data_IF_278084185164
#
_entry.id   IF_278084185164
#
_cell.length_a   1.000
_cell.length_b   1.000
_cell.length_c   1.000
_cell.angle_alpha   90.00
_cell.angle_beta   90.00
_cell.angle_gamma   90.00
#
_symmetry.space_group_name_H-M   'P 1'
#
loop_
_entity.id
_entity.type
_entity.pdbx_description
1 polymer ?
#
# COMPACT_ATOMS: atom_id res chain seq x y z
N UNK A 1 6.85 -11.84 -3.94
CA UNK A 1 6.26 -10.61 -4.03
C UNK A 1 6.19 -9.29 -3.14
N UNK A 2 6.52 -8.00 -3.64
CA UNK A 2 7.31 -7.18 -3.30
C UNK A 2 6.01 -6.45 -2.20
N UNK A 3 5.10 -6.80 -2.49
CA UNK A 3 3.90 -5.78 -1.30
C UNK A 3 3.67 -6.86 0.01
N UNK A 4 3.83 -8.37 0.03
CA UNK A 4 4.07 -9.18 0.70
C UNK A 4 5.16 -9.17 2.05
N UNK A 5 6.17 -9.20 1.33
CA UNK A 5 7.53 -8.98 1.43
C UNK A 5 7.30 -7.59 2.24
N UNK A 6 6.92 -6.12 1.91
CA UNK A 6 6.65 -5.05 2.66
C UNK A 6 5.74 -5.40 4.05
N UNK A 7 4.93 -6.47 3.88
CA UNK A 7 4.17 -6.51 4.75
C UNK A 7 4.12 -7.12 6.28
N UNK A 8 5.37 -7.80 5.41
CA UNK A 8 6.25 -8.72 6.66
C UNK A 8 6.79 -7.99 7.52
N UNK A 9 7.44 -6.89 6.58
CA UNK A 9 8.47 -5.88 7.67
C UNK A 9 8.09 -5.37 8.55
N UNK A 10 6.36 -4.70 7.96
CA UNK A 10 5.85 -3.65 8.51
C UNK A 10 5.22 -4.32 9.50
N UNK A 11 4.30 -5.49 9.61
CA UNK A 11 4.37 -6.84 10.29
C UNK A 11 5.04 -6.70 11.49
N UNK A 12 6.21 -6.97 11.09
CA UNK A 12 7.35 -7.13 12.02
C UNK A 12 7.68 -5.34 12.91
N UNK A 13 7.75 -4.31 12.52
CA UNK A 13 7.75 -3.75 13.11
C UNK A 13 6.56 -3.16 14.08
N UNK A 14 5.56 -3.84 14.03
CA UNK A 14 4.30 -2.93 14.68
C UNK A 14 3.31 -2.19 14.00
N UNK A 15 3.71 -1.93 12.62
CA UNK A 15 3.09 -0.43 12.06
C UNK A 15 2.08 -1.43 11.45
N UNK A 16 1.32 -2.67 11.22
CA UNK A 16 -0.05 -3.18 10.72
C UNK A 16 0.07 -4.84 10.95
N UNK A 17 -1.14 -4.90 11.53
CA UNK A 17 -1.18 -6.35 11.83
C UNK A 17 -2.08 -7.21 11.25
N UNK A 18 -3.16 -6.40 9.98
CA UNK A 18 -4.51 -7.60 9.06
C UNK A 18 -4.04 -6.93 7.66
N UNK A 19 -4.48 -7.14 6.77
CA UNK A 19 -4.73 -6.98 5.54
C UNK A 19 -5.59 -7.50 4.74
N UNK A 20 -6.55 -7.12 3.63
CA UNK A 20 -7.38 -7.49 3.31
C UNK A 20 -7.24 -7.37 1.31
N UNK A 21 -7.35 -8.47 0.81
CA UNK A 21 -7.35 -8.35 -0.87
C UNK A 21 -8.61 -8.03 -1.61
N UNK A 22 -8.54 -7.38 -2.34
CA UNK A 22 -9.71 -7.29 -3.13
C UNK A 22 -9.68 -6.94 -4.59
N UNK A 23 -10.63 -8.01 -5.17
CA UNK A 23 -10.42 -7.97 -6.62
C UNK A 23 -11.59 -7.43 -7.07
N UNK A 24 -11.56 -5.95 -7.56
CA UNK A 24 -12.56 -5.90 -8.48
C UNK A 24 -12.39 -6.32 -10.53
N UNK A 25 -13.47 -6.44 -11.35
CA UNK A 25 -13.53 -6.33 -12.54
C UNK A 25 -12.33 -5.32 -13.67
N UNK A 26 -12.46 -4.10 -12.53
CA UNK A 26 -11.37 -3.24 -13.12
C UNK A 26 -10.27 -2.74 -12.16
N UNK A 27 -10.15 -3.13 -11.63
CA UNK A 27 -8.55 -3.09 -10.10
C UNK A 27 -8.47 -3.97 -9.52
N UNK A 28 -7.64 -3.90 -8.86
CA UNK A 28 -7.17 -4.99 -7.59
C UNK A 28 -6.68 -3.83 -6.53
N UNK A 29 -6.60 -4.26 -4.95
CA UNK A 29 -6.12 -3.91 -4.17
C UNK A 29 -5.66 -4.11 -3.27
N UNK A 30 -4.61 -4.17 -2.05
CA UNK A 30 -4.40 -4.70 -0.97
C UNK A 30 -4.54 -3.97 -0.12
N UNK A 31 -4.86 -3.91 0.83
CA UNK A 31 -5.33 -3.05 2.14
C UNK A 31 -5.00 -3.29 3.49
N UNK A 32 -4.09 -2.42 4.08
CA UNK A 32 -3.27 -2.66 5.33
C UNK A 32 -3.65 -2.34 6.35
N UNK A 33 -4.22 -2.62 7.95
CA UNK A 33 -4.77 -2.30 8.86
C UNK A 33 -3.95 -2.55 9.64
N UNK A 34 -3.83 -1.05 10.64
CA UNK A 34 -3.17 -1.31 12.19
C UNK A 34 -3.95 -2.22 13.35
N UNK A 35 -5.45 -1.92 13.35
CA UNK A 35 -6.46 -2.91 13.62
C UNK A 35 -7.39 -3.57 13.09
N UNK A 36 -7.60 -4.73 13.23
CA UNK A 36 -8.80 -5.16 12.29
C UNK A 36 -10.15 -4.55 12.15
N UNK A 37 -10.40 -4.16 13.00
CA UNK A 37 -11.79 -2.95 12.97
C UNK A 37 -11.79 -1.89 12.31
N UNK A 38 -10.71 -1.44 12.12
CA UNK A 38 -10.60 0.48 11.86
C UNK A 38 -10.53 0.12 10.40
N UNK A 39 -10.77 1.55 9.40
CA UNK A 39 -10.24 1.39 8.29
C UNK A 39 -8.69 1.52 8.13
N UNK A 40 -8.61 1.48 6.73
CA UNK A 40 -7.24 0.54 6.78
C UNK A 40 -6.17 2.18 6.52
N UNK A 41 -5.38 1.73 7.14
CA UNK A 41 -4.17 2.59 7.22
C UNK A 41 -3.47 3.06 5.94
N UNK A 42 -2.93 2.01 4.82
CA UNK A 42 -2.59 2.49 3.70
C UNK A 42 -3.55 1.35 2.69
N UNK A 43 -3.52 1.77 1.22
CA UNK A 43 -4.46 1.10 0.73
C UNK A 43 -3.53 1.31 -0.75
N UNK A 44 -3.35 -0.16 -1.17
CA UNK A 44 -2.10 0.03 -2.63
C UNK A 44 -3.47 -0.43 -3.51
N UNK A 45 -3.56 0.25 -5.01
CA UNK A 45 -4.24 -0.45 -5.41
C UNK A 45 -3.76 -0.42 -7.38
N UNK A 46 -4.61 -1.58 -7.93
CA UNK A 46 -3.79 -1.67 -9.39
C UNK A 46 -4.89 -1.25 -10.41
N UNK A 47 -5.07 -0.25 -10.89
CA UNK A 47 -5.91 -0.41 -12.20
C UNK A 47 -5.69 -0.15 -13.50
N UNK A 48 -5.52 -1.21 -14.11
CA UNK A 48 -4.64 -1.37 -15.67
C UNK A 48 -5.13 -0.70 -16.54
N UNK A 49 -6.31 0.24 -16.89
CA UNK A 49 -6.86 0.88 -17.69
C UNK A 49 -6.24 2.49 -17.02
N UNK A 50 -5.45 2.78 -16.28
CA UNK A 50 -4.79 3.65 -16.08
C UNK A 50 -3.09 3.78 -16.48
N UNK A 51 -2.84 2.40 -17.17
CA UNK A 51 -1.14 2.05 -17.07
C UNK A 51 -0.77 3.20 -18.38
N UNK A 52 -0.90 3.81 -19.13
CA UNK A 52 -0.53 4.35 -20.33
C UNK A 52 -1.21 6.38 -19.76
N UNK A 53 -1.95 6.39 -18.77
CA UNK A 53 -2.33 7.73 -18.74
C UNK A 53 -1.73 8.28 -16.93
N UNK A 54 -2.00 7.86 -16.01
CA UNK A 54 -1.34 8.67 -14.61
C UNK A 54 -0.75 7.40 -14.56
N UNK A 55 -0.87 6.10 -14.53
CA UNK A 55 0.03 5.22 -13.98
C UNK A 55 -0.53 4.10 -13.14
N UNK A 56 -0.66 3.02 -13.27
CA UNK A 56 -2.00 1.97 -12.68
C UNK A 56 -1.92 1.61 -11.31
N UNK A 57 -0.66 2.02 -10.84
CA UNK A 57 -0.28 1.72 -9.59
C UNK A 57 -0.34 2.98 -8.88
N UNK A 58 -1.20 2.89 -7.61
CA UNK A 58 -1.52 4.50 -7.01
C UNK A 58 -1.46 3.63 -5.03
N UNK A 59 -1.14 4.46 -4.30
CA UNK A 59 -0.75 4.38 -2.96
C UNK A 59 -1.77 5.26 -2.15
N UNK A 60 -2.82 4.86 -1.04
CA UNK A 60 -3.66 5.99 -0.55
C UNK A 60 -3.49 5.95 1.11
N UNK A 61 -3.88 7.00 1.32
CA UNK A 61 -3.50 6.77 2.59
C UNK A 61 -4.86 6.45 3.74
N UNK A 62 -4.48 6.74 4.78
CA UNK A 62 -5.91 6.30 6.11
C UNK A 62 -7.07 7.19 5.98
N UNK A 63 -7.05 8.54 5.68
CA UNK A 63 -8.03 9.50 5.16
C UNK A 63 -8.75 9.21 3.34
N UNK A 64 -8.02 8.36 2.76
CA UNK A 64 -8.66 7.88 1.38
C UNK A 64 -7.67 9.27 0.26
N UNK A 65 -6.92 9.96 0.67
CA UNK A 65 -6.14 10.56 -0.52
C UNK A 65 -5.11 10.23 -0.84
N UNK A 66 -4.63 10.39 -2.09
CA UNK A 66 -3.65 9.70 -2.77
C UNK A 66 -2.29 10.17 -2.41
N UNK A 67 -1.73 8.98 -1.68
CA UNK A 67 0.07 9.65 -1.16
C UNK A 67 0.87 9.81 -2.83
N UNK A 68 0.54 8.69 -3.53
CA UNK A 68 1.23 8.36 -4.70
C UNK A 68 1.15 7.60 -5.84
N UNK A 69 1.04 8.13 -7.28
CA UNK A 69 0.70 7.50 -8.19
C UNK A 69 1.57 7.00 -8.95
N UNK A 70 1.96 5.74 -9.89
CA UNK A 70 3.04 5.89 -10.65
C UNK A 70 2.83 4.59 -11.49
N UNK A 71 3.73 4.71 -12.49
CA UNK A 71 3.92 3.59 -13.62
C UNK A 71 4.33 2.23 -13.08
N UNK A 72 5.19 2.15 -11.73
CA UNK A 72 5.37 0.78 -11.22
C UNK A 72 5.48 1.04 -9.88
N UNK A 73 5.43 -0.64 -9.49
CA UNK A 73 4.99 -0.48 -7.67
C UNK A 73 6.48 0.03 -6.84
N UNK A 74 7.68 -0.82 -7.47
CA UNK A 74 8.63 -0.17 -6.39
C UNK A 74 8.23 1.57 -5.99
N UNK A 75 8.02 2.17 -6.97
CA UNK A 75 8.06 4.01 -6.79
C UNK A 75 6.85 4.16 -6.08
N UNK A 76 5.79 3.37 -6.16
CA UNK A 76 4.73 3.61 -5.14
C UNK A 76 4.74 2.88 -3.79
N UNK A 77 6.04 2.31 -3.56
CA UNK A 77 5.98 1.50 -2.42
C UNK A 77 7.07 2.29 -1.38
N UNK A 78 7.57 2.99 -2.41
CA UNK A 78 8.70 4.00 -1.78
C UNK A 78 8.73 4.70 -0.48
N UNK A 79 7.29 5.43 -0.49
CA UNK A 79 6.60 6.22 0.38
C UNK A 79 6.44 5.13 1.94
N UNK A 80 5.93 4.03 2.04
CA UNK A 80 5.85 2.77 2.54
C UNK A 80 6.85 2.02 3.49
N UNK A 81 8.08 2.11 2.33
CA UNK A 81 9.67 1.31 2.80
C UNK A 81 10.03 3.04 3.79
N UNK A 82 10.02 4.35 3.11
CA UNK A 82 10.63 5.42 4.01
C UNK A 82 10.14 5.08 5.65
N UNK A 83 8.94 5.31 5.32
CA UNK A 83 8.11 4.90 6.74
C UNK A 83 8.87 4.18 7.40
N UNK A 84 9.23 2.61 6.69
CA UNK A 84 9.44 1.84 7.72
C UNK A 84 10.92 1.79 8.60
N UNK A 85 11.84 2.32 7.52
CA UNK A 85 13.02 2.81 8.02
C UNK A 85 13.02 3.90 9.01
N UNK A 86 12.41 4.78 9.10
CA UNK A 86 12.25 5.65 10.20
C UNK A 86 12.12 5.38 11.28
N UNK A 87 10.87 3.98 11.45
CA UNK A 87 11.12 3.63 12.70
C UNK A 87 11.72 2.99 13.36
N UNK A 88 12.57 1.77 12.26
CA UNK A 88 13.62 1.04 12.34
C UNK A 88 14.50 1.64 13.26
N UNK A 89 15.01 2.77 12.86
CA UNK A 89 16.15 3.76 13.33
C UNK A 89 16.30 4.44 14.35
N UNK A 90 14.30 4.74 14.67
CA UNK A 90 14.83 5.36 16.37
C UNK A 90 15.00 4.66 17.42
#
# INVERSE_FOLDING_TARGET
MRILDLYGRMVAAGLWKDYALNFDKDAASFSAYRRSADRATARIEKRPALRQRQGMWALYGEAGQVLKRGHDLPGVLALLERKLLKVVED
#
